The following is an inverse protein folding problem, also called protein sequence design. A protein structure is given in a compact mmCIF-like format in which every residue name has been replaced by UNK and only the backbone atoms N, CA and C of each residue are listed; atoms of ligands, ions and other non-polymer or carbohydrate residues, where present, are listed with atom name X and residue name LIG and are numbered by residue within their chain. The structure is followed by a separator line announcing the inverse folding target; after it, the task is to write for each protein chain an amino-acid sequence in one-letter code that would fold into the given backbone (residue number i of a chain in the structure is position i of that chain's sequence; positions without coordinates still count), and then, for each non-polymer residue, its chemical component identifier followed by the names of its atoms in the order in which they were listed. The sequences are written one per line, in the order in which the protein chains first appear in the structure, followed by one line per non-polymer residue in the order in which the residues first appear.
data_IF_113720738756
#
_entry.id   IF_113720738756
#
_cell.length_a   1.000
_cell.length_b   1.000
_cell.length_c   1.000
_cell.angle_alpha   90.00
_cell.angle_beta   90.00
_cell.angle_gamma   90.00
#
_symmetry.space_group_name_H-M   'P 1'
#
loop_
_entity.id
_entity.type
_entity.pdbx_description
1 polymer ?
#
# COMPACT_ATOMS: atom_id res chain seq x y z
N UNK A 1 -75.79 10.45 -22.83
CA UNK A 1 -74.78 9.56 -21.73
C UNK A 1 -73.64 9.30 -22.11
N UNK A 2 -73.94 7.61 -22.40
CA UNK A 2 -73.14 6.35 -22.14
C UNK A 2 -71.82 7.07 -22.90
N UNK A 3 -72.15 8.05 -23.76
CA UNK A 3 -70.66 8.33 -24.57
C UNK A 3 -69.51 8.83 -23.41
N UNK A 4 -70.17 9.74 -23.05
CA UNK A 4 -69.53 11.00 -21.77
C UNK A 4 -68.75 10.46 -20.94
N UNK A 5 -69.47 9.29 -20.21
CA UNK A 5 -69.01 8.23 -18.93
C UNK A 5 -67.83 7.27 -19.77
N UNK A 6 -68.03 7.22 -20.92
CA UNK A 6 -67.19 6.21 -21.69
C UNK A 6 -66.03 7.02 -21.76
N UNK A 7 -65.55 7.73 -22.35
CA UNK A 7 -64.63 9.06 -22.30
C UNK A 7 -64.19 9.39 -21.19
N UNK A 8 -64.63 9.45 -20.62
CA UNK A 8 -64.15 9.82 -18.86
C UNK A 8 -63.11 9.09 -18.24
N UNK A 9 -63.68 7.11 -18.15
CA UNK A 9 -62.72 6.24 -17.78
C UNK A 9 -61.80 6.52 -18.67
N UNK A 10 -61.50 6.32 -19.92
CA UNK A 10 -60.78 5.80 -20.71
C UNK A 10 -59.37 7.32 -20.92
N UNK A 11 -60.07 8.62 -20.26
CA UNK A 11 -59.20 10.09 -19.98
C UNK A 11 -58.52 9.50 -18.89
N UNK A 12 -59.49 9.01 -17.69
CA UNK A 12 -59.18 8.73 -16.35
C UNK A 12 -57.72 7.53 -16.21
N UNK A 13 -58.01 6.62 -16.61
CA UNK A 13 -57.15 5.69 -17.53
C UNK A 13 -56.16 6.04 -17.52
N UNK A 14 -55.90 7.10 -18.84
CA UNK A 14 -54.60 6.74 -19.53
C UNK A 14 -53.71 8.05 -18.31
N UNK A 15 -54.33 9.08 -18.08
CA UNK A 15 -53.87 9.74 -16.93
C UNK A 15 -53.39 8.86 -15.38
N UNK A 16 -53.83 8.00 -15.30
CA UNK A 16 -53.36 6.87 -14.49
C UNK A 16 -52.26 6.01 -14.93
N UNK A 17 -52.20 6.37 -16.19
CA UNK A 17 -51.01 5.19 -16.66
C UNK A 17 -49.67 6.08 -17.19
N UNK A 18 -50.26 7.51 -17.84
CA UNK A 18 -49.00 8.51 -17.72
C UNK A 18 -48.42 8.39 -16.02
N UNK A 19 -48.87 8.80 -15.13
CA UNK A 19 -48.69 8.80 -13.90
C UNK A 19 -47.87 7.87 -13.52
N UNK A 20 -47.75 6.68 -13.51
CA UNK A 20 -47.49 5.37 -13.30
C UNK A 20 -46.31 5.39 -14.08
N UNK A 21 -46.07 5.95 -15.40
CA UNK A 21 -45.05 5.80 -16.65
C UNK A 21 -43.55 7.21 -16.02
N UNK A 22 -44.39 8.05 -15.53
CA UNK A 22 -43.32 8.84 -14.84
C UNK A 22 -42.65 8.59 -13.37
N UNK A 23 -43.56 8.19 -12.96
CA UNK A 23 -43.00 7.43 -11.57
C UNK A 23 -42.14 6.44 -11.72
N UNK A 24 -42.28 5.73 -12.55
CA UNK A 24 -41.09 4.62 -13.14
C UNK A 24 -40.20 5.32 -13.72
N UNK A 25 -40.39 6.39 -14.67
CA UNK A 25 -38.41 6.95 -14.89
C UNK A 25 -38.16 7.65 -13.64
N UNK A 26 -38.28 7.95 -13.00
CA UNK A 26 -38.15 8.67 -11.97
C UNK A 26 -37.20 8.06 -10.66
N UNK A 27 -37.76 6.84 -10.73
CA UNK A 27 -37.26 5.74 -9.98
C UNK A 27 -36.31 5.03 -10.45
N UNK A 28 -36.22 4.88 -12.08
CA UNK A 28 -34.95 4.28 -12.42
C UNK A 28 -33.80 5.49 -12.49
N UNK A 29 -34.47 6.56 -12.81
CA UNK A 29 -33.43 7.48 -12.67
C UNK A 29 -32.39 8.03 -11.47
N UNK A 30 -33.55 7.74 -10.42
CA UNK A 30 -33.16 7.76 -9.03
C UNK A 30 -32.19 6.26 -8.45
N UNK A 31 -31.89 5.66 -9.39
CA UNK A 31 -31.40 4.27 -9.09
C UNK A 31 -29.90 4.04 -9.75
N UNK A 32 -30.35 4.63 -10.84
CA UNK A 32 -28.65 5.00 -11.57
C UNK A 32 -28.11 6.20 -11.24
N UNK A 33 -28.44 6.94 -10.56
CA UNK A 33 -27.84 7.68 -9.65
C UNK A 33 -27.40 7.41 -8.53
N UNK A 34 -27.68 6.63 -7.60
CA UNK A 34 -27.48 6.15 -6.50
C UNK A 34 -26.27 5.01 -6.85
N UNK A 35 -26.35 4.18 -8.12
CA UNK A 35 -25.62 3.34 -8.75
C UNK A 35 -24.28 4.43 -8.58
N UNK A 36 -24.24 5.45 -9.71
CA UNK A 36 -23.31 6.00 -9.88
C UNK A 36 -22.65 6.53 -8.43
N UNK A 37 -22.94 7.56 -7.33
CA UNK A 37 -22.93 7.95 -6.34
C UNK A 37 -21.90 7.19 -5.97
N UNK A 38 -22.58 5.79 -5.70
CA UNK A 38 -22.06 4.27 -4.52
C UNK A 38 -20.53 4.29 -5.51
N UNK A 39 -20.69 4.21 -6.97
CA UNK A 39 -19.40 3.57 -7.44
C UNK A 39 -18.24 5.10 -7.74
N UNK A 40 -18.56 6.17 -7.56
CA UNK A 40 -17.87 7.17 -6.70
C UNK A 40 -16.84 7.27 -5.51
N UNK A 41 -17.82 7.10 -4.63
CA UNK A 41 -17.81 6.60 -2.87
C UNK A 41 -16.55 5.52 -3.25
N UNK A 42 -16.77 4.62 -3.48
CA UNK A 42 -15.75 3.13 -3.65
C UNK A 42 -14.61 3.88 -4.27
N UNK A 43 -14.78 4.35 -5.26
CA UNK A 43 -13.33 4.85 -6.05
C UNK A 43 -12.46 5.43 -5.17
N UNK A 44 -13.17 6.42 -4.28
CA UNK A 44 -12.43 7.77 -3.19
C UNK A 44 -12.15 6.71 -2.39
N UNK A 45 -12.46 5.73 -1.90
CA UNK A 45 -12.22 5.03 -0.46
C UNK A 45 -10.84 4.32 -1.59
N UNK A 46 -11.18 3.58 -2.31
CA UNK A 46 -10.15 2.98 -2.36
C UNK A 46 -8.76 3.41 -3.36
N UNK A 47 -8.84 4.70 -3.76
CA UNK A 47 -7.95 5.79 -3.63
C UNK A 47 -7.09 6.14 -2.59
N UNK A 48 -7.86 6.64 -1.46
CA UNK A 48 -7.30 6.99 -0.26
C UNK A 48 -6.64 5.81 0.59
N UNK A 49 -7.27 4.64 0.08
CA UNK A 49 -6.66 3.58 0.87
C UNK A 49 -5.02 3.41 0.03
N UNK A 50 -4.75 3.34 -0.86
CA UNK A 50 -3.44 3.37 -1.66
C UNK A 50 -2.99 4.64 -1.01
N UNK A 51 -3.32 5.73 -1.07
CA UNK A 51 -2.19 6.94 -0.61
C UNK A 51 -1.97 6.50 0.34
N UNK A 52 -2.65 6.10 1.83
CA UNK A 52 -2.57 5.62 2.94
C UNK A 52 -1.23 4.77 3.02
N UNK A 53 -1.69 3.51 1.96
CA UNK A 53 -0.48 2.41 2.27
C UNK A 53 0.74 3.29 1.73
N UNK A 54 0.82 3.80 0.09
CA UNK A 54 1.74 4.68 -0.33
C UNK A 54 2.57 5.51 0.47
N UNK A 55 2.19 6.23 1.70
CA UNK A 55 2.71 6.91 2.70
C UNK A 55 4.01 5.90 3.76
N UNK A 56 2.91 4.74 4.38
CA UNK A 56 3.34 3.81 5.00
C UNK A 56 4.67 3.53 4.44
N UNK A 57 4.77 3.21 3.41
CA UNK A 57 5.58 2.19 2.64
C UNK A 57 6.64 3.57 2.46
N UNK A 58 6.35 4.46 1.95
CA UNK A 58 7.93 5.41 1.66
C UNK A 58 8.45 6.00 2.99
N UNK A 59 7.77 5.90 4.32
CA UNK A 59 7.81 5.98 5.43
C UNK A 59 9.06 5.09 5.76
N UNK A 60 8.69 3.48 5.53
CA UNK A 60 9.92 2.81 5.67
C UNK A 60 10.68 2.69 5.16
N UNK A 61 10.43 2.71 4.02
CA UNK A 61 11.57 2.72 2.99
C UNK A 61 12.68 4.04 3.57
N UNK A 62 12.33 5.43 4.02
CA UNK A 62 13.02 5.82 3.92
C UNK A 62 13.46 5.72 5.92
N UNK A 63 13.36 4.63 7.02
CA UNK A 63 13.85 4.50 7.78
C UNK A 63 14.68 3.28 7.37
N UNK A 64 14.47 2.56 6.60
CA UNK A 64 15.31 1.67 6.15
C UNK A 64 16.61 2.09 5.69
N UNK A 65 16.43 3.48 4.93
CA UNK A 65 17.37 4.15 4.50
C UNK A 65 18.27 4.91 5.17
N UNK A 66 17.88 5.53 6.43
CA UNK A 66 18.48 6.21 7.71
C UNK A 66 19.08 5.18 8.84
N UNK A 67 18.94 3.66 8.90
CA UNK A 67 19.51 2.51 9.11
C UNK A 67 20.55 1.56 8.17
N UNK A 68 20.78 1.73 7.08
CA UNK A 68 21.65 1.47 6.05
C UNK A 68 23.05 2.58 6.09
N UNK A 69 22.26 3.99 6.67
CA UNK A 69 23.50 4.87 6.43
C UNK A 69 24.07 5.04 7.65
N UNK A 70 23.41 4.48 9.05
CA UNK A 70 24.02 4.65 10.58
C UNK A 70 24.91 3.19 10.16
N UNK A 71 24.59 1.84 9.69
CA UNK A 71 25.63 0.68 9.52
C UNK A 71 26.81 0.73 8.94
N UNK A 72 26.78 1.91 7.90
CA UNK A 72 27.78 2.16 6.67
C UNK A 72 28.88 3.41 7.42
N UNK A 73 28.25 4.17 8.03
CA UNK A 73 29.15 4.47 9.22
C UNK A 73 30.03 4.31 10.36
N UNK A 74 29.06 2.91 10.60
CA UNK A 74 29.99 2.26 11.91
C UNK A 74 30.95 1.06 11.35
N UNK A 75 31.05 1.41 10.00
CA UNK A 75 32.41 -0.01 9.25
C UNK A 75 33.76 0.97 9.79
N UNK A 76 34.38 0.24 10.18
CA UNK A 76 35.76 0.30 10.55
C UNK A 76 36.69 0.58 9.64
N UNK A 77 36.07 0.00 8.03
CA UNK A 77 36.88 0.70 7.33
C UNK A 77 36.85 2.15 6.95
N UNK A 78 36.28 2.92 7.10
CA UNK A 78 35.65 4.21 7.23
C UNK A 78 36.37 5.28 8.35
N UNK A 79 37.50 6.13 8.03
CA UNK A 79 38.33 7.12 8.69
C UNK A 79 37.75 7.84 9.72
N UNK A 80 38.23 7.49 10.90
CA UNK A 80 38.11 7.98 12.44
C UNK A 80 38.00 9.88 12.75
N UNK A 81 38.19 10.32 11.52
CA UNK A 81 37.84 11.96 11.83
C UNK A 81 36.83 12.63 11.70
N UNK A 82 36.27 11.92 10.79
CA UNK A 82 34.13 12.75 10.70
C UNK A 82 33.83 11.53 11.59
N UNK A 83 33.97 10.71 12.79
CA UNK A 83 33.04 9.58 13.05
C UNK A 83 31.96 10.47 14.69
N UNK A 84 32.07 11.32 15.20
CA UNK A 84 31.59 11.72 16.42
C UNK A 84 30.68 12.88 16.17
N UNK A 85 30.95 13.64 14.99
CA UNK A 85 29.40 14.61 14.94
C UNK A 85 28.75 14.18 14.11
N UNK A 86 29.31 13.44 13.16
CA UNK A 86 28.23 12.81 11.76
C UNK A 86 27.40 11.49 12.66
N UNK A 87 27.74 10.72 13.49
CA UNK A 87 27.50 9.20 13.46
C UNK A 87 26.40 9.66 14.62
N UNK A 88 26.22 10.77 15.15
CA UNK A 88 25.34 10.90 16.59
C UNK A 88 24.30 11.54 15.45
N UNK A 89 24.13 12.54 14.62
CA UNK A 89 23.39 12.92 13.71
C UNK A 89 22.38 11.90 12.97
N UNK A 90 23.52 11.12 12.20
CA UNK A 90 22.90 9.46 11.48
C UNK A 90 21.78 9.29 12.74
N UNK A 91 22.65 8.85 13.98
CA UNK A 91 21.82 8.19 14.70
C UNK A 91 20.70 8.89 15.12
N UNK A 92 20.60 9.92 15.31
CA UNK A 92 19.21 10.28 15.56
C UNK A 92 17.77 10.84 14.38
N UNK A 93 18.81 10.93 13.45
CA UNK A 93 18.01 11.04 11.82
C UNK A 93 17.35 9.62 11.74
N UNK A 94 18.15 8.17 12.41
CA UNK A 94 17.69 6.95 12.30
C UNK A 94 16.87 6.91 13.38
N UNK A 95 16.66 7.44 14.40
CA UNK A 95 15.79 6.90 15.07
C UNK A 95 14.46 8.09 14.87
N UNK A 96 14.61 9.03 14.28
CA UNK A 96 13.43 10.09 14.26
C UNK A 96 12.73 9.51 12.90
N UNK A 97 13.41 8.81 11.62
CA UNK A 97 12.38 7.99 10.80
C UNK A 97 12.01 6.69 11.20
N UNK A 98 12.74 6.26 12.06
CA UNK A 98 12.11 4.94 12.62
C UNK A 98 10.31 5.20 13.52
N UNK A 99 10.72 6.58 14.13
CA UNK A 99 9.66 6.57 14.76
C UNK A 99 8.38 6.82 14.18
N UNK A 100 9.05 7.48 13.12
CA UNK A 100 8.01 8.24 12.12
C UNK A 100 7.47 7.15 11.36
N UNK A 101 8.01 5.72 10.79
CA UNK A 101 7.77 4.85 10.34
C UNK A 101 6.78 4.13 11.03
N UNK A 102 7.06 3.95 12.40
CA UNK A 102 6.28 3.30 13.63
C UNK A 102 4.85 3.98 13.43
N UNK A 103 4.88 4.86 13.58
CA UNK A 103 3.12 6.14 14.11
C UNK A 103 2.76 5.51 12.50
N UNK A 104 3.25 6.08 11.36
CA UNK A 104 2.43 5.75 10.06
C UNK A 104 2.03 4.33 9.88
N UNK A 105 2.87 3.29 10.39
CA UNK A 105 2.23 1.61 10.33
C UNK A 105 1.39 1.82 11.71
N UNK A 106 1.00 2.33 12.56
CA UNK A 106 0.24 2.13 13.40
C UNK A 106 -1.05 3.33 13.27
N UNK A 107 -1.16 4.05 12.91
CA UNK A 107 -1.78 5.33 12.09
C UNK A 107 -2.65 4.20 10.99
N UNK A 108 -2.08 3.80 9.82
CA UNK A 108 -2.72 3.46 8.72
C UNK A 108 -3.15 1.73 8.40
N UNK A 109 -2.17 1.07 9.73
CA UNK A 109 -2.77 -0.50 9.23
C UNK A 109 -3.75 -0.61 10.10
N UNK A 110 -5.09 -0.80 9.29
CA UNK A 110 -6.04 -1.10 10.16
C UNK A 110 -6.98 -2.10 9.79
N UNK A 111 -6.33 -3.13 8.79
CA UNK A 111 -6.58 -4.53 8.80
C UNK A 111 -5.79 -5.51 9.73
N UNK A 112 -6.40 -6.51 9.93
CA UNK A 112 -5.68 -7.59 10.76
C UNK A 112 -4.40 -7.98 9.89
N UNK A 113 -4.31 -8.10 8.71
CA UNK A 113 -3.41 -8.92 8.08
C UNK A 113 -2.23 -7.70 8.54
N UNK A 114 -2.32 -6.33 8.49
CA UNK A 114 -1.21 -5.37 8.91
C UNK A 114 -0.60 -5.30 10.08
N UNK A 115 -1.41 -5.83 10.84
CA UNK A 115 -0.94 -5.78 12.86
C UNK A 115 0.18 -6.64 12.66
N UNK A 116 0.71 -7.30 11.84
CA UNK A 116 2.21 -8.02 12.01
C UNK A 116 3.48 -7.24 11.08
N UNK A 117 2.96 -5.99 10.51
CA UNK A 117 4.00 -5.14 9.33
C UNK A 117 4.65 -4.45 10.77
N UNK A 118 4.40 -3.88 11.85
CA UNK A 118 5.00 -3.49 13.12
C UNK A 118 6.29 -4.15 13.66
N UNK A 119 5.85 -5.17 14.29
CA UNK A 119 7.22 -6.10 14.67
C UNK A 119 8.14 -6.41 13.84
N UNK A 120 7.74 -7.00 12.33
CA UNK A 120 8.56 -7.25 11.16
C UNK A 120 8.86 -6.12 10.78
N UNK A 121 8.70 -4.64 10.65
CA UNK A 121 9.67 -3.82 10.64
C UNK A 121 10.88 -3.20 11.69
N UNK A 122 10.22 -3.18 12.71
CA UNK A 122 11.03 -3.30 14.06
C UNK A 122 12.38 -4.38 13.71
N UNK A 123 11.96 -5.30 13.48
CA UNK A 123 13.31 -6.35 13.69
C UNK A 123 14.04 -6.49 12.12
N UNK A 124 13.06 -5.73 11.61
CA UNK A 124 13.75 -5.27 9.89
C UNK A 124 14.88 -4.12 10.30
N UNK A 125 14.29 -3.48 10.68
CA UNK A 125 15.78 -1.86 10.99
C UNK A 125 16.37 -2.23 11.94
N UNK A 126 16.19 -3.22 12.93
CA UNK A 126 17.52 -3.68 13.92
C UNK A 126 18.27 -4.72 12.74
N UNK A 127 18.18 -5.81 12.05
CA UNK A 127 18.75 -6.07 11.55
C UNK A 127 19.82 -5.61 10.26
N UNK A 128 18.83 -4.57 10.12
CA UNK A 128 20.12 -3.42 9.27
C UNK A 128 21.14 -2.56 9.75
N UNK A 129 20.55 -2.10 10.95
CA UNK A 129 21.34 -1.06 11.37
C UNK A 129 22.80 -1.88 11.89
N UNK A 130 22.15 -2.83 12.63
CA UNK A 130 23.27 -3.49 13.24
C UNK A 130 23.89 -4.92 12.56
N UNK A 131 23.93 -4.58 11.26
CA UNK A 131 25.19 -6.26 10.72
C UNK A 131 26.54 -6.50 12.14
N UNK A 132 26.65 -7.73 11.51
CA UNK A 132 27.38 -8.60 12.65
C UNK A 132 29.01 -7.91 12.10
N UNK A 133 29.64 -8.72 12.92
CA UNK A 133 30.97 -7.60 13.17
C UNK A 133 32.07 -8.44 11.89
N UNK A 134 31.05 -9.74 11.16
CA UNK A 134 32.25 -10.09 10.35
C UNK A 134 31.72 -10.03 8.80
N UNK A 135 32.45 -10.17 8.13
CA UNK A 135 32.23 -10.06 6.30
C UNK A 135 30.72 -10.90 5.70
N UNK A 136 30.88 -12.19 6.33
CA UNK A 136 30.03 -12.94 5.99
C UNK A 136 28.52 -12.24 6.50
N UNK A 137 28.53 -11.99 7.50
CA UNK A 137 27.26 -11.19 8.25
C UNK A 137 26.68 -9.95 7.31
N UNK A 138 27.96 -8.89 6.67
CA UNK A 138 27.52 -8.27 6.17
C UNK A 138 27.52 -8.30 4.39
N UNK A 139 27.58 -9.62 4.33
CA UNK A 139 27.04 -9.82 3.30
C UNK A 139 25.41 -10.37 3.09
N UNK A 140 25.57 -11.15 4.29
CA UNK A 140 23.93 -11.15 4.65
C UNK A 140 22.95 -10.01 4.41
N UNK A 141 23.55 -9.21 5.59
CA UNK A 141 22.93 -7.75 5.71
C UNK A 141 22.61 -7.16 4.42
N UNK A 142 23.24 -7.23 3.34
CA UNK A 142 23.03 -6.87 2.11
C UNK A 142 21.95 -7.39 1.67
N UNK A 143 22.06 -8.80 1.32
CA UNK A 143 21.00 -9.31 1.30
C UNK A 143 19.38 -9.67 1.40
N UNK A 144 19.36 -9.55 2.94
CA UNK A 144 18.38 -8.91 3.95
C UNK A 144 17.84 -7.42 3.66
N UNK A 145 18.39 -6.39 3.35
CA UNK A 145 18.25 -5.01 3.08
C UNK A 145 17.27 -5.43 1.44
N UNK A 146 17.90 -5.98 0.54
CA UNK A 146 17.50 -6.39 -0.72
C UNK A 146 15.97 -6.74 -0.52
N UNK A 147 16.25 -7.64 0.29
CA UNK A 147 15.08 -8.44 0.57
C UNK A 147 13.50 -7.67 1.74
N UNK A 148 14.27 -6.68 2.52
CA UNK A 148 12.89 -5.76 3.23
C UNK A 148 12.75 -4.45 2.15
N UNK A 149 13.32 -4.23 1.24
CA UNK A 149 13.07 -3.45 0.42
C UNK A 149 12.34 -3.53 -0.65
N UNK A 150 12.16 -4.71 -1.13
CA UNK A 150 11.11 -5.85 -2.01
C UNK A 150 9.77 -5.68 -1.73
N UNK A 151 10.10 -6.75 -0.29
CA UNK A 151 8.91 -6.89 0.51
C UNK A 151 8.13 -5.55 0.84
N UNK A 152 8.69 -3.97 1.15
CA UNK A 152 7.81 -3.23 1.25
C UNK A 152 7.20 -2.32 -0.11
N UNK A 153 8.12 -2.78 -1.19
CA UNK A 153 7.51 -2.31 -2.34
C UNK A 153 6.44 -3.56 -2.94
N UNK A 154 6.72 -4.72 -2.80
CA UNK A 154 5.31 -5.61 -3.01
C UNK A 154 4.08 -5.52 -1.95
N UNK A 155 4.01 -5.02 -0.76
CA UNK A 155 2.83 -5.07 -0.03
C UNK A 155 2.62 -4.08 -0.39
N UNK A 156 3.19 -2.57 -0.63
CA UNK A 156 2.47 -1.37 -1.68
C UNK A 156 1.62 -1.78 -2.46
N UNK A 157 2.25 -2.43 -3.42
CA UNK A 157 1.70 -2.71 -4.55
C UNK A 157 0.42 -3.99 -4.18
N UNK A 158 0.31 -4.32 -3.13
CA UNK A 158 -0.92 -5.34 -2.33
C UNK A 158 -0.83 -6.52 -3.21
N UNK A 159 0.55 -6.64 -3.49
CA UNK A 159 0.91 -8.03 -4.54
C UNK A 159 1.17 -9.56 -3.16
N UNK A 160 2.00 -8.84 -1.81
CA UNK A 160 2.31 -9.79 -0.48
C UNK A 160 1.18 -9.27 0.61
N UNK A 161 0.92 -9.83 1.31
CA UNK A 161 0.45 -9.63 2.99
C UNK A 161 1.59 -9.46 4.41
N UNK A 162 1.42 -8.72 5.15
CA UNK A 162 2.41 -8.86 6.06
C UNK A 162 3.06 -10.58 6.59
N UNK A 163 1.64 -11.02 6.74
CA UNK A 163 1.84 -12.49 6.88
C UNK A 163 3.56 -13.50 6.25
N UNK A 164 2.91 -12.93 4.72
CA UNK A 164 3.91 -13.95 3.43
C UNK A 164 5.16 -13.32 3.60
N UNK A 165 4.72 -11.62 3.65
CA UNK A 165 6.86 -11.39 3.83
C UNK A 165 7.71 -11.47 5.28
N UNK A 166 6.56 -12.43 6.39
CA UNK A 166 7.17 -12.71 7.55
C UNK A 166 7.99 -13.64 7.46
N UNK A 167 6.80 -14.85 6.88
CA UNK A 167 7.52 -16.47 6.22
C UNK A 167 8.75 -16.00 5.26
N UNK A 168 9.10 -15.39 5.06
CA UNK A 168 10.62 -14.85 3.55
C UNK A 168 9.72 -14.84 2.34
N UNK A 169 8.67 -15.71 2.32
CA UNK A 169 8.23 -15.96 0.87
C UNK A 169 8.05 -14.91 -0.54
N UNK A 170 8.29 -14.27 -0.71
CA UNK A 170 7.99 -13.05 -1.88
C UNK A 170 8.09 -13.86 -3.07
N UNK A 171 6.92 -13.24 -3.73
CA UNK A 171 6.71 -13.76 -5.18
C UNK A 171 7.90 -13.72 -6.09
N UNK A 172 8.88 -14.33 -7.19
CA UNK A 172 9.55 -14.20 -8.62
C UNK A 172 9.43 -12.79 -8.90
N UNK A 173 10.49 -12.52 -9.59
CA UNK A 173 10.67 -10.95 -10.07
C UNK A 173 9.90 -10.36 -11.53
N UNK A 174 8.95 -10.09 -11.74
CA UNK A 174 8.37 -10.47 -13.01
C UNK A 174 9.61 -10.17 -14.18
N UNK A 175 10.42 -11.03 -14.63
CA UNK A 175 11.12 -11.63 -15.58
C UNK A 175 12.75 -12.11 -15.30
N UNK A 176 12.52 -12.85 -14.16
CA UNK A 176 13.22 -13.64 -13.60
C UNK A 176 12.28 -14.97 -14.20
N UNK A 177 12.88 -15.77 -14.89
CA UNK A 177 12.10 -17.02 -15.79
C UNK A 177 13.03 -18.07 -14.99
N UNK A 178 12.26 -18.61 -14.03
CA UNK A 178 12.23 -20.20 -12.88
C UNK A 178 13.47 -20.62 -14.17
N UNK A 179 14.14 -20.50 -15.26
CA UNK A 179 15.23 -20.93 -16.05
C UNK A 179 16.23 -20.84 -16.27
N UNK A 180 16.52 -19.18 -16.09
CA UNK A 180 17.85 -18.48 -15.94
C UNK A 180 18.33 -18.17 -17.64
N UNK A 181 17.52 -18.13 -18.26
CA UNK A 181 17.65 -17.50 -19.73
C UNK A 181 16.98 -16.45 -19.29
N UNK A 182 18.07 -15.04 -19.32
CA UNK A 182 17.85 -13.89 -19.65
C UNK A 182 16.98 -13.73 -21.11
N UNK A 183 16.01 -12.86 -21.21
CA UNK A 183 15.26 -12.47 -22.31
C UNK A 183 16.20 -11.89 -23.24
N UNK A 184 16.28 -12.81 -24.34
CA UNK A 184 16.67 -12.60 -25.36
C UNK A 184 15.34 -11.70 -26.52
N UNK A 185 16.32 -10.21 -26.17
CA UNK A 185 15.31 -8.90 -26.71
C UNK A 185 15.79 -9.56 -28.61
N UNK A 186 14.78 -10.00 -29.73
CA UNK A 186 15.20 -10.31 -30.51
C UNK A 186 14.45 -8.51 -31.27
N UNK A 187 15.53 -7.57 -31.79
CA UNK A 187 15.57 -7.01 -32.09
C UNK A 187 15.31 -7.70 -34.07
#
# INVERSE_FOLDING_TARGET
MVWITLGSVVVTGFLAWLAYANGRKATLIAEEASLRDEAHRQREVDQREREERAQVALAMMRSVSAAEQFANLQDPGNSVAVWQETVAEVEQEMHRTRAEALAHVELYSTTKEDAELRPWIESALHAVAYPGVTVDDRLHAMDYLYFVRRAIRLWNAREVTAGLIIVGTLPPEAGVDETGEAPMILV
#
